data_IF_824642732006
#
_entry.id   IF_824642732006
#
_cell.length_a   1.000
_cell.length_b   1.000
_cell.length_c   1.000
_cell.angle_alpha   90.00
_cell.angle_beta   90.00
_cell.angle_gamma   90.00
#
_symmetry.space_group_name_H-M   'P 1'
#
loop_
_entity.id
_entity.type
_entity.pdbx_description
1 polymer ?
#
# COMPACT_ATOMS: atom_id res chain seq x y z
N UNK A 1 -79.60 22.04 -4.90
CA UNK A 1 -79.13 20.60 -5.27
C UNK A 1 -77.56 21.22 -5.46
N UNK A 2 -76.55 20.59 -4.85
CA UNK A 2 -74.84 20.76 -4.53
C UNK A 2 -74.64 20.40 -5.97
N UNK A 3 -73.72 21.53 -6.69
CA UNK A 3 -72.90 21.17 -7.63
C UNK A 3 -71.75 20.66 -8.14
N UNK A 4 -71.16 19.90 -8.21
CA UNK A 4 -69.67 19.21 -8.08
C UNK A 4 -68.67 19.93 -8.85
N UNK A 5 -67.20 20.61 -8.31
CA UNK A 5 -66.61 20.52 -9.55
C UNK A 5 -65.42 19.56 -8.70
N UNK A 6 -64.19 19.00 -9.20
CA UNK A 6 -63.40 17.92 -8.90
C UNK A 6 -62.04 18.70 -8.88
N UNK A 7 -61.36 18.67 -8.15
CA UNK A 7 -59.80 19.63 -8.63
C UNK A 7 -58.79 18.74 -9.54
N UNK A 8 -58.51 19.62 -10.41
CA UNK A 8 -57.63 19.29 -11.79
C UNK A 8 -56.20 19.27 -11.24
N UNK A 9 -55.88 17.31 -11.18
CA UNK A 9 -54.71 17.63 -11.30
C UNK A 9 -53.61 17.42 -11.88
N UNK A 10 -52.89 18.07 -12.07
CA UNK A 10 -51.92 18.30 -13.74
C UNK A 10 -50.94 17.92 -12.94
N UNK A 11 -50.58 16.35 -14.15
CA UNK A 11 -49.87 15.52 -14.25
C UNK A 11 -48.37 16.99 -14.70
N UNK A 12 -47.78 17.34 -14.44
CA UNK A 12 -46.70 17.90 -14.62
C UNK A 12 -45.37 17.01 -15.30
N UNK A 13 -45.21 16.77 -16.28
CA UNK A 13 -44.31 15.56 -16.77
C UNK A 13 -43.31 15.97 -16.91
N UNK A 14 -42.52 17.24 -16.52
CA UNK A 14 -40.94 17.78 -15.91
C UNK A 14 -41.41 17.39 -14.14
N UNK A 15 -42.32 17.43 -13.61
CA UNK A 15 -42.24 16.62 -12.36
C UNK A 15 -41.47 15.52 -11.89
N UNK A 16 -42.16 14.39 -12.79
CA UNK A 16 -42.03 12.77 -12.89
C UNK A 16 -40.42 12.94 -13.26
N UNK A 17 -40.20 13.70 -14.55
CA UNK A 17 -38.60 13.63 -15.12
C UNK A 17 -37.63 14.13 -13.63
N UNK A 18 -38.13 15.16 -13.39
CA UNK A 18 -36.95 15.47 -12.11
C UNK A 18 -36.74 14.60 -11.15
N UNK A 19 -37.73 13.73 -10.03
CA UNK A 19 -38.33 12.70 -9.58
C UNK A 19 -37.37 11.44 -9.90
N UNK A 20 -37.33 11.01 -11.35
CA UNK A 20 -36.68 10.45 -11.81
C UNK A 20 -34.88 10.52 -11.75
N UNK A 21 -34.54 11.75 -12.01
CA UNK A 21 -33.74 11.85 -12.43
C UNK A 21 -32.75 12.67 -10.83
N UNK A 22 -33.39 12.49 -9.96
CA UNK A 22 -33.53 12.76 -8.28
C UNK A 22 -33.19 10.73 -8.15
N UNK A 23 -33.66 9.76 -8.17
CA UNK A 23 -33.58 8.65 -8.36
C UNK A 23 -32.89 7.81 -9.05
N UNK A 24 -32.11 8.28 -9.96
CA UNK A 24 -31.11 8.33 -10.81
C UNK A 24 -29.20 8.72 -10.08
N UNK A 25 -29.83 9.91 -9.30
CA UNK A 25 -28.78 10.07 -8.40
C UNK A 25 -28.35 9.52 -7.51
N UNK A 26 -29.94 9.06 -6.86
CA UNK A 26 -30.02 8.12 -5.21
C UNK A 26 -29.52 6.51 -5.56
N UNK A 27 -28.45 6.36 -6.79
CA UNK A 27 -27.86 4.91 -6.80
C UNK A 27 -27.97 4.99 -5.05
N UNK A 28 -28.32 3.62 -4.17
CA UNK A 28 -27.89 3.56 -3.08
C UNK A 28 -26.45 3.58 -2.85
N UNK A 29 -25.17 5.06 -2.52
CA UNK A 29 -24.10 4.32 -2.05
C UNK A 29 -24.25 2.51 -1.59
N UNK A 30 -24.17 1.66 -2.01
CA UNK A 30 -23.67 0.64 -1.73
C UNK A 30 -22.77 1.02 -0.60
N UNK A 31 -23.33 0.38 0.26
CA UNK A 31 -22.36 0.85 1.59
C UNK A 31 -21.05 -0.41 1.29
N UNK A 32 -19.62 0.34 0.73
CA UNK A 32 -19.00 -0.32 1.01
C UNK A 32 -18.78 -0.58 2.26
N UNK A 33 -19.17 -1.30 3.12
CA UNK A 33 -18.39 -2.30 3.74
C UNK A 33 -17.52 -2.94 3.14
N UNK A 34 -16.32 -1.64 3.35
CA UNK A 34 -14.47 -1.92 3.26
C UNK A 34 -14.36 -3.59 2.75
N UNK A 35 -14.95 -3.71 1.34
CA UNK A 35 -14.50 -5.20 0.76
C UNK A 35 -13.23 -5.74 1.15
N UNK A 36 -13.04 -6.41 2.48
CA UNK A 36 -11.66 -7.08 2.98
C UNK A 36 -11.59 -7.80 2.18
N UNK A 37 -10.23 -8.66 2.16
CA UNK A 37 -9.69 -9.51 1.31
C UNK A 37 -10.33 -10.86 2.03
N UNK A 38 -10.72 -11.82 0.52
CA UNK A 38 -11.48 -12.86 0.60
C UNK A 38 -10.84 -13.98 0.63
N UNK A 39 -11.20 -14.99 0.80
CA UNK A 39 -10.32 -16.21 0.82
C UNK A 39 -10.25 -16.17 -0.60
N UNK A 40 -11.12 -16.44 -1.47
CA UNK A 40 -10.79 -16.87 -3.18
C UNK A 40 -10.18 -15.45 -3.43
N UNK A 41 -9.88 -14.30 -3.13
CA UNK A 41 -9.10 -13.42 -3.73
C UNK A 41 -7.19 -13.99 -3.02
N UNK A 42 -7.38 -13.66 -1.77
CA UNK A 42 -6.08 -14.30 -0.99
C UNK A 42 -5.59 -15.77 -1.85
N UNK A 43 -5.89 -16.78 -2.33
CA UNK A 43 -5.78 -17.87 -3.12
C UNK A 43 -5.62 -17.24 -4.87
N UNK A 44 -6.16 -16.66 -5.34
CA UNK A 44 -5.75 -15.72 -6.61
C UNK A 44 -4.52 -15.02 -6.20
N UNK A 45 -4.31 -14.31 -5.46
CA UNK A 45 -3.18 -13.75 -5.27
C UNK A 45 -1.78 -14.64 -4.93
N UNK A 46 -1.83 -15.49 -4.18
CA UNK A 46 -0.64 -16.53 -4.55
C UNK A 46 -0.45 -16.91 -4.97
N UNK A 47 -1.92 -17.22 -6.16
CA UNK A 47 -1.30 -18.51 -7.36
C UNK A 47 -0.55 -17.12 -8.32
N UNK A 48 -0.78 -16.12 -8.28
CA UNK A 48 -0.30 -14.99 -9.01
C UNK A 48 0.94 -15.26 -8.60
N UNK A 49 1.24 -14.99 -7.25
CA UNK A 49 2.68 -14.77 -7.00
C UNK A 49 3.57 -15.78 -7.17
N UNK A 50 2.59 -17.08 -7.34
CA UNK A 50 3.85 -18.46 -7.26
C UNK A 50 4.51 -18.43 -8.95
N UNK A 51 3.62 -17.96 -9.79
CA UNK A 51 3.44 -18.29 -10.99
C UNK A 51 5.48 -17.92 -11.32
N UNK A 52 5.92 -18.12 -12.38
CA UNK A 52 7.24 -17.42 -12.96
C UNK A 52 6.67 -16.06 -13.49
N UNK A 53 7.70 -14.92 -12.86
CA UNK A 53 7.46 -13.94 -13.90
C UNK A 53 5.86 -13.52 -13.52
N UNK A 54 4.94 -13.88 -11.97
CA UNK A 54 4.10 -13.41 -12.08
C UNK A 54 3.97 -12.16 -11.33
N UNK A 55 3.39 -10.93 -12.45
CA UNK A 55 3.18 -9.57 -12.27
C UNK A 55 1.92 -9.33 -11.10
N UNK A 56 2.07 -8.85 -10.22
CA UNK A 56 1.10 -9.04 -9.18
C UNK A 56 0.48 -7.32 -9.40
N UNK A 57 1.03 -6.36 -9.95
CA UNK A 57 0.90 -4.90 -9.99
C UNK A 57 -0.80 -4.59 -10.26
N UNK A 58 -1.67 -5.52 -10.45
CA UNK A 58 -3.46 -5.67 -10.68
C UNK A 58 -3.52 -5.48 -9.35
N UNK A 59 -2.50 -6.16 -8.26
CA UNK A 59 -3.09 -6.57 -6.67
C UNK A 59 -2.33 -5.26 -5.55
N UNK A 60 -1.75 -4.55 -6.70
CA UNK A 60 -0.86 -3.38 -5.71
C UNK A 60 -1.62 -2.27 -5.60
N UNK A 61 -1.78 -1.52 -4.48
CA UNK A 61 -2.34 0.04 -4.13
C UNK A 61 -1.39 0.73 -5.39
N UNK A 62 -2.06 1.39 -6.39
CA UNK A 62 -1.78 2.26 -6.98
C UNK A 62 -0.19 3.82 -6.46
N UNK A 63 -0.73 3.46 -5.27
CA UNK A 63 0.22 4.62 -4.50
C UNK A 63 1.62 4.02 -3.95
N UNK A 64 1.36 2.76 -4.02
CA UNK A 64 2.64 1.75 -3.75
C UNK A 64 3.45 1.46 -4.97
N UNK A 65 2.76 1.58 -5.99
CA UNK A 65 3.79 1.38 -7.30
C UNK A 65 3.93 2.70 -7.79
N UNK A 66 3.54 3.88 -7.59
CA UNK A 66 3.59 5.03 -8.13
C UNK A 66 5.22 5.18 -7.38
N UNK A 67 4.88 5.16 -5.82
CA UNK A 67 6.30 5.86 -4.83
C UNK A 67 7.32 4.55 -5.58
N UNK A 68 7.22 3.11 -5.96
CA UNK A 68 8.39 1.87 -6.35
C UNK A 68 9.17 2.76 -7.76
N UNK A 69 8.10 3.24 -8.20
CA UNK A 69 8.63 3.49 -9.93
C UNK A 69 9.32 5.36 -9.98
N UNK A 70 8.97 6.06 -8.66
CA UNK A 70 9.65 7.73 -8.92
C UNK A 70 10.51 8.00 -9.40
N UNK A 71 11.92 7.53 -9.08
CA UNK A 71 12.84 7.53 -8.97
C UNK A 71 13.69 7.06 -10.20
N UNK A 72 12.84 6.00 -11.04
CA UNK A 72 13.50 5.39 -12.31
C UNK A 72 14.38 4.87 -12.21
N UNK A 73 14.55 3.96 -11.32
CA UNK A 73 15.20 3.08 -10.23
C UNK A 73 14.61 1.65 -10.99
N UNK A 74 15.22 1.28 -12.37
CA UNK A 74 14.76 -0.65 -12.53
C UNK A 74 15.91 -1.46 -12.38
N UNK A 75 15.29 -2.82 -11.59
CA UNK A 75 15.84 -4.00 -11.05
C UNK A 75 15.70 -5.32 -12.61
N UNK A 76 17.19 -5.55 -12.88
CA UNK A 76 17.07 -6.66 -13.91
C UNK A 76 16.46 -7.90 -13.30
N UNK A 77 15.80 -9.19 -13.40
CA UNK A 77 15.30 -10.02 -13.46
C UNK A 77 13.96 -9.75 -12.06
N UNK A 78 13.92 -9.02 -11.50
CA UNK A 78 12.86 -8.67 -10.78
C UNK A 78 11.46 -7.96 -11.15
N UNK A 79 10.52 -8.91 -11.24
CA UNK A 79 9.37 -8.30 -12.00
C UNK A 79 8.26 -7.11 -10.69
N UNK A 80 8.33 -7.94 -9.41
CA UNK A 80 7.29 -7.44 -8.59
C UNK A 80 8.41 -6.19 -7.45
N UNK A 81 8.89 -5.47 -8.30
CA UNK A 81 9.46 -4.41 -7.67
C UNK A 81 8.99 -4.29 -5.64
N UNK A 82 8.10 -3.82 -5.52
CA UNK A 82 7.36 -3.85 -4.33
C UNK A 82 7.53 -4.52 -3.64
N UNK A 83 8.01 -5.67 -3.84
CA UNK A 83 7.83 -7.09 -2.92
C UNK A 83 9.68 -7.26 -2.39
N UNK A 84 10.28 -6.36 -3.07
CA UNK A 84 11.71 -6.98 -2.67
C UNK A 84 12.44 -7.21 -1.02
N UNK A 85 11.76 -6.74 -0.18
CA UNK A 85 11.97 -7.45 1.40
C UNK A 85 11.10 -8.18 1.88
N UNK A 86 9.89 -8.42 1.13
CA UNK A 86 8.32 -8.86 1.95
C UNK A 86 8.12 -9.83 1.12
N UNK A 87 8.78 -10.45 0.03
CA UNK A 87 7.96 -11.39 -0.68
C UNK A 87 8.24 -13.21 -0.44
N UNK A 88 7.46 -13.80 -0.94
CA UNK A 88 7.91 -15.27 0.19
C UNK A 88 9.66 -15.68 -0.64
N UNK A 89 10.11 -15.96 0.28
CA UNK A 89 11.73 -16.71 -0.14
C UNK A 89 11.37 -17.29 -1.52
N UNK A 90 12.48 -17.51 -2.69
CA UNK A 90 12.97 -18.02 -3.64
C UNK A 90 12.78 -19.65 -3.65
N UNK A 91 13.34 -20.03 -2.73
CA UNK A 91 13.27 -21.59 -2.25
C UNK A 91 12.12 -22.15 -1.99
N UNK A 92 11.06 -21.35 -1.57
CA UNK A 92 9.77 -22.13 -0.66
C UNK A 92 8.86 -21.54 -2.24
N UNK A 93 9.10 -20.33 -3.18
CA UNK A 93 8.25 -20.83 -4.13
C UNK A 93 8.12 -21.90 -5.08
N UNK A 94 9.86 -22.09 -5.29
CA UNK A 94 10.07 -23.04 -5.90
C UNK A 94 9.34 -24.21 -5.75
N UNK A 95 9.51 -24.87 -4.47
CA UNK A 95 9.01 -25.84 -3.73
C UNK A 95 7.02 -25.93 -3.71
N UNK A 96 6.47 -24.84 -3.36
CA UNK A 96 5.36 -24.62 -3.32
C UNK A 96 4.49 -24.77 -4.84
N UNK A 97 5.20 -24.26 -5.92
CA UNK A 97 5.22 -24.28 -7.27
C UNK A 97 5.18 -25.76 -7.85
N UNK A 98 6.17 -26.36 -7.29
CA UNK A 98 6.43 -27.91 -7.96
C UNK A 98 5.55 -28.86 -6.34
N UNK A 99 4.90 -28.26 -5.97
CA UNK A 99 4.00 -29.28 -5.11
C UNK A 99 4.48 -30.29 -3.87
N UNK A 100 5.75 -29.65 -3.62
CA UNK A 100 6.85 -30.46 -2.74
C UNK A 100 6.59 -30.29 -1.32
N UNK A 101 5.84 -29.41 -0.95
CA UNK A 101 5.33 -28.04 0.17
C UNK A 101 4.08 -27.75 -0.02
N UNK A 102 3.43 -27.95 1.27
CA UNK A 102 1.77 -27.55 1.23
C UNK A 102 1.72 -25.83 1.59
N UNK A 103 0.96 -24.92 1.29
CA UNK A 103 0.70 -24.06 1.50
C UNK A 103 -0.39 -24.04 2.90
N UNK A 104 -0.58 -22.88 3.62
CA UNK A 104 -1.86 -22.89 4.32
C UNK A 104 -2.16 -21.16 4.45
N UNK A 105 -2.94 -21.03 4.27
CA UNK A 105 -3.71 -19.27 3.86
C UNK A 105 -4.25 -18.85 5.13
N UNK A 106 -3.75 -18.18 5.79
CA UNK A 106 -4.76 -17.23 7.19
C UNK A 106 -5.31 -16.06 6.69
N UNK A 107 -6.54 -15.28 7.17
CA UNK A 107 -6.82 -14.19 6.24
C UNK A 107 -7.39 -13.32 8.01
N UNK A 108 -6.23 -12.95 8.84
CA UNK A 108 -6.48 -11.76 10.24
C UNK A 108 -7.20 -10.32 9.43
N UNK A 109 -7.81 -10.32 10.11
CA UNK A 109 -8.64 -9.14 9.88
C UNK A 109 -8.36 -8.07 11.24
N UNK A 110 -7.73 -6.72 10.59
CA UNK A 110 -7.20 -5.99 11.37
C UNK A 110 -7.98 -4.78 11.10
N UNK A 111 -8.00 -3.62 11.80
CA UNK A 111 -8.65 -2.23 11.87
C UNK A 111 -9.26 -2.15 10.46
N UNK A 112 -10.55 -0.92 10.33
CA UNK A 112 -11.13 -1.27 9.09
C UNK A 112 -10.18 -0.28 8.27
N UNK A 113 -9.48 -0.29 7.00
CA UNK A 113 -10.21 -1.00 5.92
C UNK A 113 -8.89 -2.34 5.95
N UNK A 114 -8.20 -2.45 6.96
CA UNK A 114 -7.36 -3.45 6.88
C UNK A 114 -7.47 -4.91 6.68
N UNK A 115 -6.77 -5.75 6.46
CA UNK A 115 -6.41 -7.30 6.72
C UNK A 115 -4.95 -7.93 6.03
N UNK A 116 -4.96 -8.93 6.77
CA UNK A 116 -3.26 -9.13 6.74
C UNK A 116 -3.58 -10.99 5.89
N UNK A 117 -3.02 -11.29 5.11
CA UNK A 117 -2.33 -12.66 4.45
C UNK A 117 -1.51 -13.09 5.41
N UNK A 118 -1.92 -14.17 5.92
CA UNK A 118 -0.60 -15.06 5.81
C UNK A 118 -0.30 -16.19 5.42
N UNK A 119 0.57 -16.80 4.57
CA UNK A 119 0.96 -17.58 3.78
C UNK A 119 2.15 -18.45 4.51
N UNK A 120 1.46 -19.48 4.89
CA UNK A 120 2.26 -20.17 5.97
C UNK A 120 2.39 -21.52 5.39
N UNK A 121 3.95 -22.49 5.56
CA UNK A 121 4.13 -23.29 5.47
C UNK A 121 4.43 -24.37 6.57
N UNK A 122 3.81 -24.97 6.95
CA UNK A 122 4.41 -25.62 8.20
C UNK A 122 5.96 -27.00 8.49
N UNK A 123 5.54 -27.45 7.13
CA UNK A 123 6.84 -28.27 7.32
C UNK A 123 8.23 -27.68 6.94
N UNK A 124 8.43 -26.18 6.88
CA UNK A 124 9.56 -25.25 6.81
C UNK A 124 9.18 -24.47 8.08
N UNK A 125 8.76 -24.20 9.21
CA UNK A 125 8.38 -23.46 10.66
C UNK A 125 8.38 -22.18 9.83
N UNK A 126 8.02 -21.58 8.16
CA UNK A 126 7.84 -20.49 7.81
C UNK A 126 6.84 -19.85 7.26
N UNK A 127 6.27 -18.83 7.56
CA UNK A 127 5.78 -17.63 7.49
C UNK A 127 5.61 -16.46 6.94
N UNK A 128 4.93 -15.61 5.82
CA UNK A 128 5.02 -14.89 5.06
C UNK A 128 3.87 -13.95 5.63
N UNK A 129 3.47 -12.74 5.72
CA UNK A 129 2.96 -11.87 5.91
C UNK A 129 2.47 -10.80 4.57
N UNK A 130 1.25 -10.50 4.13
CA UNK A 130 1.06 -9.56 2.89
C UNK A 130 -0.04 -8.84 3.67
N UNK A 131 -0.02 -7.40 3.60
CA UNK A 131 -0.83 -6.31 4.09
C UNK A 131 -2.09 -5.87 2.96
N UNK A 132 -3.21 -5.73 3.13
CA UNK A 132 -4.55 -5.56 2.66
C UNK A 132 -4.74 -4.58 2.90
N UNK A 133 -5.21 -2.86 2.15
CA UNK A 133 -6.10 -1.86 2.23
C UNK A 133 -7.56 -2.22 1.41
N UNK A 134 -8.67 -2.65 1.63
CA UNK A 134 -9.53 -3.90 1.06
C UNK A 134 -9.01 -4.90 0.42
N UNK A 135 -8.83 -5.24 -0.61
CA UNK A 135 -8.12 -5.79 -1.74
C UNK A 135 -6.95 -5.51 -2.16
N UNK A 136 -6.49 -4.19 -2.34
CA UNK A 136 -5.52 -3.83 -2.67
C UNK A 136 -3.69 -4.04 -1.52
N UNK A 137 -3.16 -4.72 -2.31
CA UNK A 137 -1.76 -4.66 -1.43
C UNK A 137 -1.05 -3.57 -1.10
N UNK A 138 -0.81 -3.36 -0.09
CA UNK A 138 0.43 -2.51 0.87
C UNK A 138 1.32 -2.59 1.23
N UNK A 139 2.39 -1.89 1.33
CA UNK A 139 3.88 -2.02 1.95
C UNK A 139 3.08 -2.38 3.23
N UNK A 140 4.30 -2.89 4.24
CA UNK A 140 4.14 -3.24 5.60
C UNK A 140 4.48 -1.64 6.31
N UNK A 141 5.02 -1.37 5.71
CA UNK A 141 5.39 0.06 6.05
C UNK A 141 4.49 1.29 6.16
N UNK A 142 3.63 1.15 5.32
CA UNK A 142 2.50 1.79 5.21
C UNK A 142 1.27 1.43 5.85
N UNK A 143 1.15 0.19 5.91
CA UNK A 143 0.37 -0.01 7.35
C UNK A 143 0.75 0.46 8.83
N UNK A 144 2.12 0.39 9.31
CA UNK A 144 2.48 0.21 10.31
C UNK A 144 2.71 1.58 10.75
N UNK A 145 3.53 2.22 9.58
CA UNK A 145 3.52 4.03 9.78
C UNK A 145 2.24 4.66 9.81
N UNK A 146 0.92 4.31 9.47
CA UNK A 146 -0.21 5.09 9.18
C UNK A 146 -0.47 5.85 10.14
N UNK A 147 0.29 5.92 11.11
CA UNK A 147 -0.67 6.74 12.54
C UNK A 147 0.60 7.70 13.04
N UNK A 148 1.88 7.68 12.01
CA UNK A 148 3.03 7.95 12.67
C UNK A 148 2.95 9.58 12.66
N UNK A 149 3.90 10.03 13.28
CA UNK A 149 4.25 11.69 13.09
C UNK A 149 4.86 11.63 11.66
N UNK A 150 4.59 12.83 10.87
CA UNK A 150 5.08 13.03 10.09
C UNK A 150 6.12 14.62 9.60
N UNK A 151 7.24 14.76 9.23
CA UNK A 151 7.69 15.99 8.78
C UNK A 151 8.67 15.98 7.63
N UNK A 152 8.98 16.91 7.02
CA UNK A 152 9.79 17.03 5.65
C UNK A 152 10.87 17.45 5.76
N UNK A 153 11.89 17.31 4.94
CA UNK A 153 12.77 18.55 4.49
C UNK A 153 13.45 18.73 3.19
N UNK A 154 14.79 18.75 3.12
CA UNK A 154 14.46 19.13 1.31
C UNK A 154 14.62 17.73 0.83
N UNK A 155 15.29 16.71 1.04
CA UNK A 155 15.28 15.15 0.49
C UNK A 155 14.31 14.27 1.01
N UNK A 156 14.21 14.40 2.18
CA UNK A 156 13.07 13.45 2.75
C UNK A 156 11.90 13.55 2.99
N UNK A 157 11.07 12.56 3.53
CA UNK A 157 10.06 12.22 4.22
C UNK A 157 10.17 11.46 5.58
N UNK A 158 10.30 12.20 6.47
CA UNK A 158 10.37 11.40 7.87
C UNK A 158 8.76 11.01 8.07
N UNK A 159 8.97 9.47 8.82
CA UNK A 159 7.97 9.06 9.58
C UNK A 159 8.63 8.25 10.79
N UNK A 160 8.12 9.26 11.82
CA UNK A 160 8.78 8.37 13.31
C UNK A 160 7.42 8.20 14.81
N UNK A 161 7.65 7.38 15.16
CA UNK A 161 6.15 6.64 16.43
C UNK A 161 6.50 7.31 17.02
N UNK A 162 7.78 8.23 17.82
CA UNK A 162 7.88 9.07 19.20
C UNK A 162 8.50 10.28 18.70
N UNK A 163 7.98 11.39 18.70
CA UNK A 163 8.52 12.71 18.77
C UNK A 163 9.86 12.76 18.94
N UNK A 164 10.06 12.14 20.47
CA UNK A 164 11.69 12.20 20.89
C UNK A 164 12.49 11.87 20.10
N UNK A 165 12.51 11.16 19.07
CA UNK A 165 13.26 10.56 18.11
C UNK A 165 13.47 11.48 17.07
N UNK A 166 12.94 12.29 16.49
CA UNK A 166 13.24 13.03 15.65
C UNK A 166 13.50 14.37 16.29
N UNK A 167 15.36 14.46 15.16
CA UNK A 167 15.98 15.47 15.96
C UNK A 167 16.04 16.15 14.49
N UNK A 168 15.60 17.78 14.79
CA UNK A 168 15.93 18.71 13.71
C UNK A 168 17.08 18.96 12.83
N UNK A 169 18.30 18.64 14.02
CA UNK A 169 20.11 19.23 13.34
C UNK A 169 20.44 17.99 12.91
N UNK A 170 19.87 16.78 13.20
CA UNK A 170 20.50 15.66 12.18
C UNK A 170 19.81 15.65 11.08
N UNK A 171 18.57 16.04 10.47
CA UNK A 171 17.86 16.18 9.18
C UNK A 171 18.97 17.58 8.90
N UNK A 172 19.53 18.37 9.28
CA UNK A 172 19.45 19.61 8.25
C UNK A 172 21.11 18.70 7.68
N UNK A 173 21.45 18.31 8.76
CA UNK A 173 22.91 17.23 8.05
C UNK A 173 22.74 16.33 6.83
N UNK A 174 21.87 15.41 7.04
CA UNK A 174 21.39 14.61 6.31
C UNK A 174 20.74 15.29 4.76
N UNK A 175 20.39 16.52 4.57
CA UNK A 175 20.40 17.33 3.58
C UNK A 175 21.10 18.21 3.10
N UNK A 176 22.66 18.21 3.89
CA UNK A 176 24.01 18.62 3.93
C UNK A 176 24.54 17.46 2.67
N UNK A 177 24.26 16.08 3.70
CA UNK A 177 25.10 14.86 3.12
C UNK A 177 24.65 14.79 1.57
N UNK A 178 23.30 14.78 1.21
CA UNK A 178 22.71 14.25 0.19
C UNK A 178 23.29 15.21 -0.86
N UNK A 179 22.69 16.85 -0.47
CA UNK A 179 23.42 17.91 -1.93
C UNK A 179 24.96 17.88 -2.45
N UNK A 180 25.91 17.58 -1.06
CA UNK A 180 26.85 17.02 -1.15
C UNK A 180 27.38 15.68 -2.28
N UNK A 181 26.69 15.01 -2.01
CA UNK A 181 26.62 13.59 -2.64
C UNK A 181 25.91 13.66 -4.16
N UNK A 182 24.92 14.04 -4.28
CA UNK A 182 24.70 14.71 -5.98
C UNK A 182 25.45 15.54 -6.73
N UNK A 183 26.01 16.52 -5.56
CA UNK A 183 27.64 17.07 -6.68
C UNK A 183 28.62 16.40 -7.02
N UNK A 184 29.01 15.47 -6.07
CA UNK A 184 30.21 14.50 -6.38
C UNK A 184 29.82 13.74 -7.60
N UNK A 185 28.18 13.05 -7.62
CA UNK A 185 27.95 12.31 -8.52
C UNK A 185 27.32 12.63 -9.55
N UNK A 186 27.81 14.08 -9.85
CA UNK A 186 27.35 14.81 -11.16
C UNK A 186 26.10 14.40 -11.41
N UNK A 187 24.96 14.65 -10.51
CA UNK A 187 23.50 14.49 -10.55
C UNK A 187 22.90 16.11 -11.38
N UNK A 188 22.36 15.73 -12.39
CA UNK A 188 21.94 17.22 -13.12
C UNK A 188 20.57 17.99 -12.18
N UNK A 189 20.53 19.00 -12.52
CA UNK A 189 19.57 19.83 -11.74
C UNK A 189 18.18 19.13 -12.18
N UNK A 190 18.14 18.55 -12.67
CA UNK A 190 16.86 17.62 -13.35
C UNK A 190 16.36 16.46 -12.65
N UNK A 191 17.62 15.91 -12.45
CA UNK A 191 17.64 14.71 -11.58
C UNK A 191 17.71 15.19 -9.91
N UNK A 192 18.41 16.36 -9.18
CA UNK A 192 18.10 16.68 -8.06
C UNK A 192 16.71 17.22 -7.91
N UNK A 193 16.13 17.91 -8.71
CA UNK A 193 14.57 18.43 -8.51
C UNK A 193 13.46 17.35 -8.55
N UNK A 194 13.88 16.00 -8.85
CA UNK A 194 12.92 15.00 -9.14
C UNK A 194 13.20 14.49 -7.36
N UNK A 195 14.91 14.49 -7.14
CA UNK A 195 14.22 14.02 -5.52
C UNK A 195 14.04 14.86 -4.79
N UNK A 196 14.07 15.96 -4.91
CA UNK A 196 13.73 17.47 -4.06
C UNK A 196 12.13 17.14 -4.00
N UNK A 197 11.37 16.99 -5.15
CA UNK A 197 9.74 16.46 -5.31
C UNK A 197 9.35 15.03 -4.87
N UNK A 198 10.24 13.63 -5.00
CA UNK A 198 9.59 12.63 -4.62
C UNK A 198 10.14 12.06 -3.08
N UNK A 199 11.14 12.63 -2.82
CA UNK A 199 11.58 12.47 -1.52
C UNK A 199 12.45 10.97 -0.95
N UNK A 200 13.32 10.74 -0.37
CA UNK A 200 13.40 9.64 0.45
C UNK A 200 12.77 9.50 1.37
N UNK A 201 12.41 8.17 1.64
CA UNK A 201 11.14 8.19 2.54
C UNK A 201 12.54 7.65 3.62
N UNK A 202 12.17 8.20 4.96
CA UNK A 202 12.83 7.59 5.71
C UNK A 202 11.67 6.89 7.10
N UNK A 203 12.03 5.83 8.01
CA UNK A 203 11.59 5.32 8.66
C UNK A 203 11.97 5.20 9.86
N UNK A 204 11.72 6.49 11.19
CA UNK A 204 12.40 6.27 12.52
C UNK A 204 11.92 5.34 13.28
N UNK A 205 12.14 4.10 13.57
CA UNK A 205 11.41 3.15 14.28
C UNK A 205 11.84 3.48 15.94
N UNK A 206 10.88 3.63 16.93
CA UNK A 206 11.83 3.73 18.39
C UNK A 206 12.40 2.24 18.95
N UNK A 207 11.73 1.09 18.60
CA UNK A 207 12.55 -0.10 19.09
C UNK A 207 12.82 -1.14 17.70
N UNK A 208 13.39 -1.98 18.05
CA UNK A 208 13.49 -3.21 17.03
C UNK A 208 12.05 -4.41 16.60
N UNK A 209 11.24 -3.82 17.64
CA UNK A 209 10.12 -4.79 17.72
C UNK A 209 9.09 -4.04 16.20
N UNK A 210 9.13 -2.54 16.42
CA UNK A 210 8.43 -1.74 15.08
C UNK A 210 9.69 -1.89 13.78
N UNK A 211 10.71 -2.02 13.78
CA UNK A 211 11.59 -2.19 12.76
C UNK A 211 11.15 -3.75 11.93
N UNK A 212 11.04 -4.74 12.71
CA UNK A 212 10.38 -5.93 12.29
C UNK A 212 9.64 -5.98 12.25
N UNK A 213 8.62 -5.41 12.48
CA UNK A 213 7.15 -5.51 11.92
C UNK A 213 6.90 -4.60 10.98
N UNK A 214 7.77 -3.82 10.47
CA UNK A 214 7.98 -2.98 8.81
C UNK A 214 8.43 -3.91 7.84
N UNK A 215 9.93 -4.87 8.44
CA UNK A 215 10.83 -5.07 6.96
C UNK A 215 11.07 -6.70 7.43
N UNK A 216 10.10 -6.93 8.73
CA UNK A 216 10.65 -8.69 8.87
C UNK A 216 11.64 -8.90 9.76
N UNK A 217 12.65 -8.13 9.88
CA UNK A 217 14.09 -8.37 10.53
C UNK A 217 14.33 -7.53 11.42
N UNK A 218 14.35 -8.76 12.47
CA UNK A 218 15.23 -7.25 14.23
C UNK A 218 16.88 -7.27 13.71
N UNK A 219 17.09 -5.78 13.45
CA UNK A 219 17.78 -5.25 13.13
C UNK A 219 17.94 -3.89 13.61
N UNK A 220 18.68 -2.62 13.52
CA UNK A 220 19.33 -1.32 14.65
C UNK A 220 18.68 -0.06 12.87
N UNK A 221 19.06 -0.96 11.50
CA UNK A 221 19.19 -0.17 10.39
C UNK A 221 18.50 -0.96 9.29
N UNK A 222 18.04 -0.46 8.07
CA UNK A 222 17.71 -1.53 6.98
C UNK A 222 17.34 -0.57 5.65
N UNK A 223 17.93 -0.81 4.38
CA UNK A 223 17.64 0.43 3.40
C UNK A 223 16.63 -0.61 2.83
N UNK A 224 15.82 0.48 2.66
CA UNK A 224 14.26 -0.73 1.92
C UNK A 224 13.98 -0.06 0.16
N UNK A 225 14.54 -0.44 -0.64
CA UNK A 225 14.86 -0.51 -2.28
C UNK A 225 13.42 -0.29 -2.56
N UNK A 226 12.39 -0.04 -2.18
CA UNK A 226 11.14 -0.24 -2.84
C UNK A 226 9.89 0.08 -1.83
#
# INVERSE_FOLDING_TARGET
MSNKHLPFVTHDPLFILFISLLLLIARPASSQESERLTPAQAEAFVARLLQPNGDISEWVDPAVLQRSRRLGIEYQGLVNKVLIQYDLANPIKIALRGKKLRKTLTIDTLEAPFSRLIVGVPEKDYAQQFYFRGTRLVAPADYHTRNWGEAESRYFRFRFSEPADFNHYAVEELDRFVAETLTLLEVDSAGQALLEQEKIVYLLCHDTDEMKAITGFESRGIYILA
#
